data_IF_527999604107
#
_entry.id   IF_527999604107
#
_cell.length_a   1.000
_cell.length_b   1.000
_cell.length_c   1.000
_cell.angle_alpha   90.00
_cell.angle_beta   90.00
_cell.angle_gamma   90.00
#
_symmetry.space_group_name_H-M   'P 1'
#
loop_
_entity.id
_entity.type
_entity.pdbx_description
1 polymer ?
#
# COMPACT_ATOMS: atom_id res chain seq x y z
N UNK A 1 -59.05 5.22 -11.54
CA UNK A 1 -58.30 6.05 -10.80
C UNK A 1 -57.63 5.67 -9.24
N UNK A 2 -57.04 4.79 -9.73
CA UNK A 2 -56.19 4.05 -8.31
C UNK A 2 -55.25 3.16 -9.10
N UNK A 3 -54.09 3.73 -9.49
CA UNK A 3 -53.20 2.67 -9.87
C UNK A 3 -51.81 4.11 -10.16
N UNK A 4 -51.54 4.84 -9.51
CA UNK A 4 -50.67 5.54 -9.55
C UNK A 4 -49.77 6.19 -8.24
N UNK A 5 -50.49 5.68 -7.25
CA UNK A 5 -50.00 6.26 -5.40
C UNK A 5 -48.61 4.82 -5.62
N UNK A 6 -48.08 3.73 -5.94
CA UNK A 6 -47.41 2.98 -5.67
C UNK A 6 -45.92 3.61 -6.13
N UNK A 7 -45.72 4.70 -6.32
CA UNK A 7 -44.57 4.93 -7.12
C UNK A 7 -44.07 5.96 -6.02
N UNK A 8 -44.02 6.51 -5.30
CA UNK A 8 -43.50 7.69 -4.50
C UNK A 8 -42.85 7.27 -3.12
N UNK A 9 -41.75 8.56 -2.38
CA UNK A 9 -41.38 7.77 -1.24
C UNK A 9 -42.14 8.23 -0.75
N UNK A 10 -42.75 7.58 0.96
CA UNK A 10 -43.60 7.91 2.21
C UNK A 10 -43.79 9.62 2.43
N UNK A 11 -44.80 10.47 2.17
CA UNK A 11 -44.53 11.91 2.59
C UNK A 11 -43.66 12.27 3.26
N UNK A 12 -43.70 11.46 4.09
CA UNK A 12 -42.82 12.17 5.64
C UNK A 12 -41.24 11.60 5.48
N UNK A 13 -40.98 10.66 5.14
CA UNK A 13 -40.10 10.69 4.49
C UNK A 13 -39.36 11.43 3.36
N UNK A 14 -40.12 11.63 2.03
CA UNK A 14 -39.52 12.89 1.69
C UNK A 14 -39.29 14.43 2.07
N UNK A 15 -40.07 14.66 3.07
CA UNK A 15 -40.50 16.45 3.71
C UNK A 15 -38.85 16.00 4.54
N UNK A 16 -38.81 14.87 5.11
CA UNK A 16 -37.58 14.95 5.81
C UNK A 16 -35.86 14.92 5.64
N UNK A 17 -36.14 13.67 4.27
CA UNK A 17 -35.09 14.01 3.43
C UNK A 17 -34.78 15.35 2.72
N UNK A 18 -36.14 15.96 2.09
CA UNK A 18 -36.01 17.43 1.91
C UNK A 18 -35.31 18.54 2.37
N UNK A 19 -35.68 18.59 4.15
CA UNK A 19 -35.39 19.29 5.05
C UNK A 19 -33.96 19.24 5.04
N UNK A 20 -33.62 17.52 4.78
CA UNK A 20 -31.78 17.44 5.38
C UNK A 20 -30.94 17.98 4.15
N UNK A 21 -31.53 17.88 2.93
CA UNK A 21 -30.90 18.25 1.85
C UNK A 21 -31.24 19.95 1.82
N UNK A 22 -32.00 20.57 2.01
CA UNK A 22 -31.94 21.58 1.99
C UNK A 22 -31.01 22.65 3.03
N UNK A 23 -30.19 21.94 3.78
CA UNK A 23 -29.03 22.42 4.67
C UNK A 23 -27.77 21.49 4.25
N UNK A 24 -26.59 22.10 4.96
CA UNK A 24 -25.08 21.53 4.28
C UNK A 24 -25.09 20.01 4.46
N UNK A 25 -24.74 19.32 3.35
CA UNK A 25 -24.51 17.47 4.13
C UNK A 25 -23.04 17.49 2.91
N UNK A 26 -21.98 16.46 3.94
CA UNK A 26 -20.87 16.28 3.06
C UNK A 26 -20.76 14.88 2.52
N UNK A 27 -21.92 13.87 3.35
CA UNK A 27 -21.61 12.52 3.02
C UNK A 27 -23.17 12.26 3.62
N UNK A 28 -23.68 10.91 2.97
CA UNK A 28 -24.52 9.78 3.06
C UNK A 28 -23.72 8.80 3.11
N UNK A 29 -24.82 7.81 3.99
CA UNK A 29 -24.71 6.81 4.14
C UNK A 29 -25.64 5.95 4.37
N UNK A 30 -26.91 4.69 3.23
CA UNK A 30 -27.39 3.98 3.61
C UNK A 30 -27.66 2.70 4.56
N UNK A 31 -28.63 2.45 5.31
CA UNK A 31 -28.53 1.16 6.15
C UNK A 31 -29.46 0.17 5.59
N UNK A 32 -29.07 -0.64 4.59
CA UNK A 32 -30.49 -1.55 3.72
C UNK A 32 -30.75 -2.74 4.71
N UNK A 33 -30.19 -3.02 5.84
CA UNK A 33 -31.08 -3.83 6.82
C UNK A 33 -31.58 -3.23 7.41
N UNK A 34 -31.45 -2.13 8.17
CA UNK A 34 -32.47 -1.26 9.23
C UNK A 34 -32.61 0.29 8.21
N UNK A 35 -33.77 0.26 7.13
CA UNK A 35 -34.12 1.36 6.56
C UNK A 35 -33.57 2.88 6.78
N UNK A 36 -32.28 3.51 7.04
CA UNK A 36 -32.36 4.16 7.42
C UNK A 36 -31.30 4.72 6.67
N UNK A 37 -31.51 6.81 6.57
CA UNK A 37 -30.10 7.48 5.66
C UNK A 37 -29.57 7.94 7.23
N UNK A 38 -28.26 7.81 6.96
CA UNK A 38 -27.47 8.68 7.70
C UNK A 38 -26.52 9.61 7.00
N UNK A 39 -26.59 10.70 7.54
CA UNK A 39 -25.76 11.97 6.84
C UNK A 39 -24.84 12.58 7.66
N UNK A 40 -23.37 13.14 7.29
CA UNK A 40 -22.84 13.94 7.59
C UNK A 40 -22.52 15.10 7.79
N UNK A 41 -22.82 15.67 8.55
CA UNK A 41 -23.04 17.15 8.51
C UNK A 41 -22.32 18.30 9.10
N UNK A 42 -21.85 19.49 9.04
CA UNK A 42 -21.37 20.23 9.80
C UNK A 42 -21.06 20.32 11.37
N UNK A 43 -22.25 20.28 11.63
CA UNK A 43 -22.48 20.20 12.92
C UNK A 43 -22.69 18.41 13.45
N UNK A 44 -22.63 17.69 13.00
CA UNK A 44 -22.14 16.40 13.63
C UNK A 44 -22.86 15.51 12.42
N UNK A 45 -23.68 14.15 13.29
CA UNK A 45 -24.52 12.93 12.42
C UNK A 45 -25.92 13.00 12.57
N UNK A 46 -26.45 13.04 11.56
CA UNK A 46 -28.05 12.89 11.61
C UNK A 46 -28.85 11.59 10.96
N UNK A 47 -29.51 11.52 11.39
CA UNK A 47 -30.30 10.00 11.20
C UNK A 47 -31.56 10.30 10.81
N UNK A 48 -32.00 9.72 9.43
CA UNK A 48 -33.61 9.30 9.01
C UNK A 48 -33.85 8.30 9.09
N UNK A 49 -34.49 7.61 9.81
CA UNK A 49 -35.43 6.48 9.84
C UNK A 49 -36.49 6.13 8.70
N UNK A 50 -36.07 5.26 7.54
CA UNK A 50 -37.01 5.11 6.30
C UNK A 50 -37.92 4.34 6.33
N UNK A 51 -39.39 4.09 6.29
CA UNK A 51 -40.57 3.65 6.12
C UNK A 51 -40.94 3.18 4.95
N UNK A 52 -39.95 1.95 4.45
CA UNK A 52 -40.45 1.64 3.06
C UNK A 52 -42.21 1.65 2.90
N UNK A 53 -43.07 1.71 2.11
CA UNK A 53 -44.25 1.33 1.75
C UNK A 53 -43.87 0.04 0.82
N UNK A 54 -43.61 -0.77 1.33
CA UNK A 54 -43.46 -2.08 -0.06
C UNK A 54 -42.28 -2.33 -0.30
N UNK A 55 -41.57 -2.93 -1.15
CA UNK A 55 -40.25 -3.30 -1.47
C UNK A 55 -39.34 -2.75 -1.11
N UNK A 56 -38.78 -2.82 -0.09
CA UNK A 56 -37.26 -2.23 0.22
C UNK A 56 -36.59 -1.66 -0.85
N UNK A 57 -36.21 -2.42 -1.29
CA UNK A 57 -34.87 -2.08 -2.32
C UNK A 57 -35.40 -1.24 -3.49
N UNK A 58 -36.61 -1.34 -3.89
CA UNK A 58 -37.06 -0.26 -4.89
C UNK A 58 -37.40 0.98 -4.37
N UNK A 59 -37.77 1.11 -2.89
CA UNK A 59 -37.70 2.24 -2.13
C UNK A 59 -36.53 3.02 -1.82
N UNK A 60 -34.99 1.97 -1.44
CA UNK A 60 -34.08 2.75 -1.29
C UNK A 60 -33.43 3.29 -3.09
N UNK A 61 -33.79 2.90 -3.61
CA UNK A 61 -33.39 3.13 -5.60
C UNK A 61 -33.90 4.24 -5.59
N UNK A 62 -34.91 5.17 -5.17
CA UNK A 62 -35.58 6.22 -5.52
C UNK A 62 -35.33 7.54 -4.19
N UNK A 63 -34.80 6.60 -3.00
CA UNK A 63 -33.98 7.03 -1.67
C UNK A 63 -32.89 7.76 -2.89
N UNK A 64 -31.69 7.16 -3.36
CA UNK A 64 -30.58 7.10 -4.16
C UNK A 64 -30.91 7.61 -5.56
N UNK A 65 -32.24 7.83 -6.02
CA UNK A 65 -32.44 8.85 -6.95
C UNK A 65 -32.62 10.41 -6.45
N UNK A 66 -33.77 10.41 -5.79
CA UNK A 66 -33.54 11.80 -5.09
C UNK A 66 -32.53 12.28 -4.39
N UNK A 67 -31.21 11.68 -3.93
CA UNK A 67 -29.80 12.13 -3.74
C UNK A 67 -29.39 12.19 -4.67
N UNK A 68 -29.44 11.64 -5.62
CA UNK A 68 -28.55 12.10 -7.01
C UNK A 68 -29.13 13.14 -7.56
N UNK A 69 -30.44 13.41 -7.67
CA UNK A 69 -30.98 14.73 -8.44
C UNK A 69 -30.35 15.68 -7.51
N UNK A 70 -30.41 15.76 -6.22
CA UNK A 70 -29.79 16.82 -5.37
C UNK A 70 -28.13 17.12 -5.73
N UNK A 71 -27.36 16.18 -5.48
CA UNK A 71 -26.23 16.08 -5.53
C UNK A 71 -25.51 16.60 -6.95
N UNK A 72 -26.08 16.38 -7.93
CA UNK A 72 -26.36 16.35 -9.44
C UNK A 72 -26.66 17.17 -10.27
N UNK A 73 -27.61 17.95 -10.01
CA UNK A 73 -28.61 18.67 -10.67
C UNK A 73 -29.64 18.26 -11.97
N UNK A 74 -29.40 16.99 -12.05
CA UNK A 74 -30.15 16.31 -13.02
C UNK A 74 -31.55 15.74 -13.00
N UNK A 75 -32.36 17.03 -13.49
CA UNK A 75 -33.68 16.41 -13.45
C UNK A 75 -34.10 15.25 -13.99
N UNK A 76 -34.87 14.27 -13.04
CA UNK A 76 -35.14 13.26 -14.26
C UNK A 76 -34.82 11.71 -14.25
N UNK A 77 -33.74 11.49 -12.92
CA UNK A 77 -33.15 10.04 -12.63
C UNK A 77 -31.76 9.76 -11.86
N UNK A 78 -31.83 8.47 -11.88
CA UNK A 78 -30.19 8.30 -11.20
C UNK A 78 -30.12 7.60 -12.76
N UNK A 79 -28.61 8.02 -12.57
CA UNK A 79 -27.79 7.66 -14.09
C UNK A 79 -27.20 6.20 -13.55
N UNK A 80 -28.10 5.18 -14.24
CA UNK A 80 -28.29 3.76 -14.50
C UNK A 80 -26.65 3.26 -15.13
N UNK A 81 -25.46 4.29 -14.82
CA UNK A 81 -24.61 3.54 -16.08
C UNK A 81 -23.36 4.49 -14.79
N UNK A 82 -22.89 3.49 -13.72
CA UNK A 82 -21.49 3.97 -12.98
C UNK A 82 -20.38 3.84 -14.11
N UNK A 83 -20.42 3.09 -15.20
CA UNK A 83 -19.61 2.79 -16.07
C UNK A 83 -19.00 3.71 -17.10
N UNK A 84 -19.89 4.74 -16.73
CA UNK A 84 -18.93 6.08 -17.33
C UNK A 84 -18.53 7.17 -16.46
N UNK A 85 -18.46 6.87 -15.14
CA UNK A 85 -17.57 7.78 -14.35
C UNK A 85 -16.27 7.41 -13.71
N UNK A 86 -16.07 6.04 -14.24
CA UNK A 86 -14.43 5.80 -14.38
C UNK A 86 -13.76 6.50 -15.16
N UNK A 87 -14.47 6.85 -16.44
CA UNK A 87 -13.38 7.62 -17.23
C UNK A 87 -13.53 9.36 -17.14
N UNK A 88 -14.26 9.72 -15.85
CA UNK A 88 -14.04 11.12 -15.42
C UNK A 88 -13.45 11.36 -13.77
N UNK A 89 -12.26 10.74 -13.64
CA UNK A 89 -11.50 10.49 -12.53
C UNK A 89 -10.71 11.99 -13.31
N UNK A 90 -11.02 12.85 -13.61
CA UNK A 90 -10.16 13.72 -13.75
C UNK A 90 -10.88 15.11 -13.66
N UNK A 91 -11.99 14.89 -12.61
CA UNK A 91 -12.49 16.21 -12.50
C UNK A 91 -12.18 16.39 -10.96
N UNK A 92 -11.90 17.96 -10.75
CA UNK A 92 -11.88 18.75 -9.74
C UNK A 92 -12.82 18.51 -8.20
N UNK A 93 -12.21 18.39 -6.70
CA UNK A 93 -12.09 18.20 -4.99
C UNK A 93 -14.31 18.71 -5.37
N UNK A 94 -14.37 19.69 -5.83
CA UNK A 94 -15.86 19.50 -5.91
C UNK A 94 -16.73 18.88 -6.48
N UNK A 95 -16.52 17.99 -7.53
CA UNK A 95 -17.54 16.74 -7.92
C UNK A 95 -16.78 15.75 -7.34
N UNK A 96 -16.02 15.28 -6.79
CA UNK A 96 -15.86 13.82 -6.18
C UNK A 96 -16.73 14.53 -4.35
N UNK A 97 -16.91 15.42 -4.12
CA UNK A 97 -17.83 15.59 -2.84
C UNK A 97 -18.82 15.34 -3.03
N UNK A 98 -19.84 15.77 -4.18
CA UNK A 98 -21.09 15.22 -4.47
C UNK A 98 -21.49 13.75 -5.16
N UNK A 99 -19.82 13.15 -4.71
CA UNK A 99 -20.44 11.42 -4.77
C UNK A 99 -20.69 10.68 -3.62
N UNK A 100 -20.16 11.28 -2.87
CA UNK A 100 -20.43 11.12 -1.40
C UNK A 100 -21.95 11.32 -0.60
N UNK A 101 -22.53 12.07 -1.63
CA UNK A 101 -24.01 12.48 -1.08
C UNK A 101 -24.81 11.69 -2.11
N UNK A 102 -24.27 10.03 -2.86
CA UNK A 102 -25.07 9.73 -3.66
C UNK A 102 -25.88 8.29 -2.51
N UNK A 103 -25.32 8.06 -1.72
CA UNK A 103 -25.59 6.81 -0.39
C UNK A 103 -24.90 5.53 -1.28
N UNK A 104 -24.27 5.88 -2.11
CA UNK A 104 -23.67 4.65 -2.92
C UNK A 104 -22.10 3.88 -2.81
N UNK A 105 -22.19 2.62 -2.38
CA UNK A 105 -20.77 2.48 -1.80
C UNK A 105 -19.59 2.52 -2.95
N UNK A 106 -19.86 2.17 -3.84
CA UNK A 106 -19.32 2.53 -5.43
C UNK A 106 -19.18 4.08 -5.69
N UNK A 107 -19.60 4.98 -5.57
CA UNK A 107 -19.43 5.88 -5.60
C UNK A 107 -18.34 6.82 -4.24
N UNK A 108 -18.56 5.98 -3.25
CA UNK A 108 -17.80 6.18 -2.13
C UNK A 108 -16.30 5.31 -2.89
N UNK A 109 -16.21 4.55 -2.88
CA UNK A 109 -14.94 3.29 -3.50
C UNK A 109 -14.36 4.67 -4.51
N UNK A 110 -15.22 5.02 -5.47
CA UNK A 110 -14.33 5.95 -6.92
C UNK A 110 -14.14 7.80 -5.92
N UNK A 111 -14.39 7.96 -5.16
CA UNK A 111 -14.02 8.86 -4.23
C UNK A 111 -12.43 8.56 -3.78
N UNK A 112 -12.31 7.42 -2.82
CA UNK A 112 -11.23 6.81 -2.28
C UNK A 112 -10.07 5.93 -3.31
N UNK A 113 -10.38 6.63 -4.12
CA UNK A 113 -9.32 5.66 -5.66
C UNK A 113 -9.15 7.18 -6.16
N UNK A 114 -9.82 8.46 -5.95
CA UNK A 114 -9.36 9.50 -7.06
C UNK A 114 -8.20 10.09 -7.00
N UNK A 115 -7.18 10.56 -7.64
CA UNK A 115 -6.05 10.66 -7.78
C UNK A 115 -6.17 12.35 -7.32
N UNK A 116 -6.99 12.95 -7.18
CA UNK A 116 -7.48 14.12 -6.55
C UNK A 116 -8.35 14.33 -5.30
N UNK A 117 -8.02 13.07 -4.40
CA UNK A 117 -8.42 13.11 -2.89
C UNK A 117 -7.82 13.40 -1.91
N UNK A 118 -8.60 14.42 -1.14
CA UNK A 118 -7.91 15.65 -0.06
C UNK A 118 -8.03 14.61 1.29
N UNK A 119 -6.82 15.22 2.09
CA UNK A 119 -7.25 14.30 3.53
C UNK A 119 -8.62 14.31 4.10
N UNK A 120 -9.87 15.79 3.68
CA UNK A 120 -10.72 15.92 3.82
C UNK A 120 -12.04 15.28 3.48
N UNK A 121 -11.89 15.00 1.97
CA UNK A 121 -12.13 14.21 0.85
C UNK A 121 -12.18 12.31 1.82
N UNK A 122 -10.77 12.27 2.33
CA UNK A 122 -10.69 10.95 2.60
C UNK A 122 -11.63 10.70 3.91
N UNK A 123 -11.52 11.61 4.77
CA UNK A 123 -12.28 11.82 6.26
C UNK A 123 -13.71 11.64 5.69
N UNK A 124 -14.79 11.98 5.09
CA UNK A 124 -16.06 11.96 4.96
C UNK A 124 -15.85 10.50 3.69
N UNK A 125 -15.69 10.13 3.04
CA UNK A 125 -15.14 8.70 2.09
C UNK A 125 -15.38 7.99 3.85
N UNK A 126 -14.21 7.89 4.49
CA UNK A 126 -14.29 6.75 5.74
C UNK A 126 -15.07 6.95 6.63
N UNK A 127 -15.93 7.73 6.94
CA UNK A 127 -17.24 7.70 7.61
C UNK A 127 -18.15 7.25 6.13
N UNK A 128 -18.65 7.26 5.50
CA UNK A 128 -19.28 6.92 4.69
C UNK A 128 -19.45 5.48 4.34
N UNK A 129 -17.87 4.74 4.20
CA UNK A 129 -18.09 3.53 4.05
C UNK A 129 -16.31 3.00 4.33
N UNK A 130 -16.36 2.44 5.86
CA UNK A 130 -14.71 2.24 6.00
C UNK A 130 -14.52 0.74 5.89
N UNK A 131 -13.64 0.43 4.97
CA UNK A 131 -13.54 -0.78 4.42
C UNK A 131 -11.84 -1.05 4.10
N UNK A 132 -11.03 -2.14 3.84
CA UNK A 132 -10.24 -2.32 3.97
C UNK A 132 -9.25 -2.12 2.35
N UNK A 133 -9.97 -2.20 1.58
CA UNK A 133 -9.61 -1.91 0.43
C UNK A 133 -9.56 0.17 0.28
N UNK A 134 -10.42 0.29 0.82
CA UNK A 134 -10.96 2.03 0.64
C UNK A 134 -9.78 2.51 1.50
N UNK A 135 -9.69 2.11 2.90
CA UNK A 135 -8.18 2.53 3.93
C UNK A 135 -6.77 2.41 3.40
N UNK A 136 -6.58 0.87 2.35
CA UNK A 136 -5.31 1.30 1.32
C UNK A 136 -5.46 2.13 0.23
N UNK A 137 -6.35 2.05 -0.21
CA UNK A 137 -5.92 3.09 -1.11
C UNK A 137 -6.23 4.69 -0.80
N UNK A 138 -7.20 4.93 0.23
CA UNK A 138 -6.79 6.28 0.60
C UNK A 138 -5.01 6.47 1.08
N UNK A 139 -5.17 5.88 1.74
CA UNK A 139 -3.34 5.83 2.51
C UNK A 139 -2.38 5.93 1.18
N UNK A 140 -2.70 5.59 0.35
CA UNK A 140 -1.82 5.43 -1.06
C UNK A 140 -1.66 6.69 -1.40
N UNK A 141 -2.64 7.62 -1.13
CA UNK A 141 -2.79 9.09 -1.87
C UNK A 141 -1.66 10.00 -0.59
N UNK A 142 -0.52 10.96 -1.43
CA UNK A 142 0.00 11.39 -1.23
C UNK A 142 -0.07 12.74 0.16
N UNK A 143 -1.68 13.47 -0.23
CA UNK A 143 -2.51 14.51 0.52
C UNK A 143 -2.78 13.93 1.87
N UNK A 144 -3.34 12.13 1.66
CA UNK A 144 -3.84 11.61 2.90
C UNK A 144 -3.01 10.75 3.81
N UNK A 145 -1.62 10.47 2.89
CA UNK A 145 -0.61 9.79 3.83
C UNK A 145 -0.03 11.12 4.68
N UNK A 146 -0.01 12.13 4.40
CA UNK A 146 0.60 13.58 5.24
C UNK A 146 -0.73 14.08 6.22
N UNK A 147 -2.05 13.96 5.63
CA UNK A 147 -2.59 14.40 6.53
C UNK A 147 -3.38 13.79 7.43
N UNK A 148 -4.29 14.06 8.59
CA UNK A 148 -4.52 13.60 10.16
C UNK A 148 -5.61 12.47 9.49
N UNK A 149 -6.34 11.76 8.62
CA UNK A 149 -6.53 10.83 7.97
C UNK A 149 -5.27 9.47 8.21
N UNK A 150 -4.20 9.83 8.12
CA UNK A 150 -2.79 8.64 7.86
C UNK A 150 -2.94 7.94 9.28
N UNK A 151 -3.01 8.24 10.47
CA UNK A 151 -3.00 7.13 11.42
C UNK A 151 -3.90 6.52 11.35
N UNK A 152 -5.40 6.84 11.07
CA UNK A 152 -6.47 6.14 11.62
C UNK A 152 -6.62 5.02 10.40
N UNK A 153 -6.61 5.34 9.36
CA UNK A 153 -6.45 4.37 8.31
C UNK A 153 -5.28 3.47 8.54
N UNK A 154 -3.96 3.57 9.16
CA UNK A 154 -3.02 2.99 9.20
C UNK A 154 -3.24 1.83 10.21
N UNK A 155 -4.20 2.43 10.99
CA UNK A 155 -4.17 1.55 12.74
C UNK A 155 -5.21 0.72 12.18
N UNK A 156 -6.47 0.95 11.60
CA UNK A 156 -7.21 0.10 10.89
C UNK A 156 -6.46 -1.32 10.18
N UNK A 157 -5.93 -0.57 8.99
CA UNK A 157 -5.20 -1.73 8.51
C UNK A 157 -4.71 -2.64 9.07
N UNK A 158 -3.43 -2.15 10.25
CA UNK A 158 -2.87 -2.70 10.93
C UNK A 158 -3.39 -3.90 11.91
N UNK A 159 -4.89 -3.47 12.31
CA UNK A 159 -5.55 -4.31 13.37
C UNK A 159 -5.96 -5.54 11.93
N UNK A 160 -6.67 -4.99 10.94
CA UNK A 160 -6.95 -6.03 9.93
C UNK A 160 -6.41 -7.26 9.22
N UNK A 161 -5.00 -6.75 9.55
CA UNK A 161 -3.63 -7.44 8.79
C UNK A 161 -3.87 -9.18 8.95
N UNK A 162 -4.33 -9.61 10.12
CA UNK A 162 -4.04 -10.78 10.52
C UNK A 162 -5.26 -11.85 9.90
N UNK A 163 -6.20 -10.75 9.48
CA UNK A 163 -7.29 -11.45 8.67
C UNK A 163 -7.24 -11.56 7.40
N UNK A 164 -6.49 -10.89 6.48
CA UNK A 164 -6.17 -10.97 5.06
C UNK A 164 -5.87 -12.06 4.70
N UNK A 165 -6.46 -12.83 3.87
CA UNK A 165 -6.15 -14.15 3.38
C UNK A 165 -5.58 -13.77 2.10
N UNK A 166 -5.52 -12.72 1.49
CA UNK A 166 -5.10 -12.46 0.49
C UNK A 166 -3.38 -11.63 0.42
N UNK A 167 -2.05 -12.29 0.37
CA UNK A 167 -0.52 -12.36 0.22
C UNK A 167 -0.58 -10.97 -0.30
N UNK A 168 -1.10 -10.79 -1.41
CA UNK A 168 -0.91 -9.29 -1.99
C UNK A 168 -1.34 -8.01 -1.66
N UNK A 169 -2.58 -8.62 -1.27
CA UNK A 169 -3.48 -7.35 -0.45
C UNK A 169 -2.66 -7.13 0.85
N UNK A 170 -2.40 -8.27 1.52
CA UNK A 170 -1.78 -7.92 2.79
C UNK A 170 -0.47 -7.25 2.69
N UNK A 171 0.43 -7.64 1.88
CA UNK A 171 2.01 -7.10 1.03
C UNK A 171 1.80 -5.43 1.36
N UNK A 172 0.43 -5.24 0.51
CA UNK A 172 0.31 -3.76 -0.46
C UNK A 172 0.11 -2.81 1.24
N UNK A 173 -0.96 -3.54 1.88
CA UNK A 173 -1.57 -2.92 3.03
C UNK A 173 -0.25 -2.63 4.10
N UNK A 174 0.93 -3.07 4.11
CA UNK A 174 2.03 -2.73 4.35
C UNK A 174 3.52 -1.85 3.91
N UNK A 175 3.03 -2.18 2.75
CA UNK A 175 3.87 -1.01 1.92
C UNK A 175 3.43 0.80 2.19
N UNK A 176 1.97 0.57 2.56
CA UNK A 176 1.44 1.84 2.08
C UNK A 176 1.18 2.42 3.23
N UNK A 177 1.20 1.22 4.44
CA UNK A 177 1.50 1.73 5.99
C UNK A 177 2.84 2.60 6.47
N UNK A 178 4.03 1.98 5.82
CA UNK A 178 5.43 2.50 6.02
C UNK A 178 5.42 3.63 5.37
N UNK A 179 5.01 4.35 3.72
CA UNK A 179 5.29 4.89 3.05
C UNK A 179 4.81 5.79 3.94
N UNK A 180 3.23 5.40 4.30
CA UNK A 180 2.68 6.86 4.97
C UNK A 180 3.65 7.31 6.63
N UNK A 181 5.17 6.83 7.03
CA UNK A 181 5.60 6.91 8.28
C UNK A 181 5.36 6.20 9.03
N UNK A 182 3.89 5.24 9.13
CA UNK A 182 3.13 4.65 10.51
C UNK A 182 3.91 3.00 9.99
N UNK A 183 3.47 2.18 11.25
CA UNK A 183 3.13 3.29 12.80
C UNK A 183 4.72 3.35 13.31
N UNK A 184 4.26 4.01 14.87
CA UNK A 184 5.59 3.99 15.64
C UNK A 184 6.32 3.06 15.94
N UNK A 185 7.40 3.56 16.37
CA UNK A 185 8.98 2.89 16.65
C UNK A 185 8.50 1.08 17.34
N UNK A 186 7.23 1.12 18.69
CA UNK A 186 6.48 0.45 19.03
C UNK A 186 5.80 -1.02 17.75
N UNK A 187 5.09 -0.05 16.92
CA UNK A 187 4.25 -0.84 16.14
C UNK A 187 5.22 -1.15 15.05
N UNK A 188 6.07 -0.85 14.29
CA UNK A 188 6.96 -1.48 13.26
C UNK A 188 7.59 -2.44 13.91
N UNK A 189 8.06 -2.44 15.14
CA UNK A 189 8.55 -3.69 15.73
C UNK A 189 7.99 -4.55 15.63
N UNK A 190 6.83 -4.65 15.93
CA UNK A 190 5.80 -5.53 16.14
C UNK A 190 5.18 -6.25 14.95
N UNK A 191 5.21 -5.18 14.03
CA UNK A 191 5.12 -5.66 12.17
C UNK A 191 6.23 -6.21 11.86
N UNK A 192 7.96 -6.15 12.24
CA UNK A 192 8.79 -6.73 11.42
C UNK A 192 8.57 -8.03 12.18
N UNK A 193 8.27 -8.06 13.58
CA UNK A 193 8.25 -9.66 14.12
C UNK A 193 7.31 -10.56 13.56
N UNK A 194 6.06 -9.95 13.02
CA UNK A 194 5.08 -10.51 12.50
C UNK A 194 5.93 -10.66 10.48
N UNK A 195 6.45 -9.98 10.02
CA UNK A 195 7.00 -10.33 8.73
C UNK A 195 7.67 -11.99 8.94
N UNK A 196 8.05 -12.16 10.24
CA UNK A 196 9.58 -13.64 10.04
C UNK A 196 8.23 -15.06 9.78
N UNK A 197 6.86 -15.01 9.95
CA UNK A 197 6.02 -15.53 9.40
C UNK A 197 5.02 -15.27 8.51
N UNK A 198 5.07 -14.26 7.93
CA UNK A 198 4.85 -13.57 6.71
C UNK A 198 5.60 -12.78 5.52
N UNK A 199 6.53 -13.40 5.24
CA UNK A 199 7.66 -12.86 4.48
C UNK A 199 7.19 -11.47 3.80
N UNK A 200 6.47 -11.55 3.00
CA UNK A 200 5.96 -10.81 2.04
C UNK A 200 5.69 -9.08 2.79
N UNK A 201 5.44 -9.08 3.71
CA UNK A 201 5.23 -7.74 4.75
C UNK A 201 6.80 -7.27 4.87
N UNK A 202 7.65 -8.20 4.45
CA UNK A 202 9.26 -7.52 4.48
C UNK A 202 9.21 -6.30 3.33
N UNK A 203 8.62 -6.92 2.43
CA UNK A 203 8.68 -5.34 1.05
C UNK A 203 8.57 -4.21 1.55
N UNK A 204 7.23 -3.65 2.31
CA UNK A 204 7.30 -2.57 2.33
C UNK A 204 8.32 -1.75 3.94
N UNK A 205 9.07 -2.75 4.32
CA UNK A 205 10.35 -2.15 5.25
C UNK A 205 11.36 -2.07 4.34
N UNK A 206 12.00 -3.15 3.15
CA UNK A 206 12.54 -2.99 2.39
C UNK A 206 12.65 -1.81 1.66
N UNK A 207 11.37 -1.31 1.05
CA UNK A 207 11.09 -0.31 0.26
C UNK A 207 11.09 1.25 0.89
N UNK A 208 11.16 0.73 2.12
CA UNK A 208 10.48 2.55 2.67
C UNK A 208 11.54 2.91 4.24
N UNK A 209 11.77 1.41 4.55
CA UNK A 209 13.14 1.69 5.78
C UNK A 209 14.28 0.70 5.72
N UNK A 210 14.96 1.30 4.60
CA UNK A 210 16.12 -0.48 4.43
C UNK A 210 17.58 0.24 5.34
N UNK A 211 17.10 1.17 5.89
CA UNK A 211 18.78 1.83 6.59
C UNK A 211 17.99 2.28 8.52
N UNK A 212 16.92 1.87 8.49
CA UNK A 212 16.16 1.99 9.81
C UNK A 212 15.43 0.46 10.35
N UNK A 213 15.90 -0.32 10.22
CA UNK A 213 15.09 -1.98 10.26
C UNK A 213 14.85 -2.16 11.52
N UNK A 214 13.87 -2.84 12.33
CA UNK A 214 14.42 -2.84 13.70
C UNK A 214 14.80 -4.17 13.81
N UNK A 215 15.55 -4.99 12.49
CA UNK A 215 15.91 -5.97 13.02
C UNK A 215 16.82 -6.03 14.12
N UNK A 216 17.24 -7.05 14.57
CA UNK A 216 18.37 -7.58 15.99
C UNK A 216 19.61 -8.39 15.54
N UNK A 217 19.67 -8.03 14.28
CA UNK A 217 21.49 -8.69 13.46
C UNK A 217 22.63 -7.71 13.77
N UNK A 218 23.54 -8.86 14.33
CA UNK A 218 24.24 -8.02 14.72
C UNK A 218 25.27 -7.66 13.32
N UNK A 219 26.07 -6.66 13.47
CA UNK A 219 26.49 -6.06 12.22
C UNK A 219 27.94 -6.94 11.99
N UNK A 220 28.48 -6.86 10.90
CA UNK A 220 29.60 -7.73 10.54
C UNK A 220 31.19 -6.79 10.87
N UNK A 221 31.47 -7.59 11.00
CA UNK A 221 33.65 -6.45 11.42
C UNK A 221 33.51 -5.96 10.21
N UNK A 222 34.13 -4.34 9.73
CA UNK A 222 34.13 -3.93 8.28
C UNK A 222 36.06 -3.86 8.78
N UNK A 223 36.50 -4.09 7.88
CA UNK A 223 37.79 -3.98 7.80
C UNK A 223 38.68 -2.68 7.51
N UNK A 224 39.53 -2.14 8.65
CA UNK A 224 39.62 -0.48 8.74
C UNK A 224 39.55 0.15 7.38
N UNK A 225 40.42 -0.55 6.43
CA UNK A 225 40.51 -0.09 4.70
C UNK A 225 39.55 0.14 4.06
N UNK A 226 38.16 -0.80 4.40
CA UNK A 226 37.01 -0.32 3.76
C UNK A 226 36.31 0.98 4.17
N UNK A 227 36.63 1.10 5.65
CA UNK A 227 36.11 2.65 6.71
C UNK A 227 36.50 3.64 6.41
N UNK A 228 37.79 3.13 6.31
CA UNK A 228 38.72 4.44 5.86
C UNK A 228 38.28 5.12 4.33
N UNK A 229 38.52 3.59 3.09
CA UNK A 229 38.09 4.71 1.73
C UNK A 229 36.17 4.67 1.70
N UNK A 230 35.27 4.74 2.82
CA UNK A 230 34.30 4.88 3.01
C UNK A 230 34.07 6.23 3.32
N UNK A 231 35.06 6.31 4.07
CA UNK A 231 35.18 8.20 4.85
C UNK A 231 35.61 9.14 3.86
N UNK A 232 36.51 8.39 2.61
CA UNK A 232 37.46 9.29 1.55
C UNK A 232 36.44 8.84 0.19
N UNK A 233 34.94 8.74 0.58
CA UNK A 233 33.79 8.90 -0.52
C UNK A 233 33.81 7.71 -1.23
N UNK A 234 34.71 6.86 -1.87
CA UNK A 234 34.84 5.45 -2.20
C UNK A 234 32.77 4.79 -2.20
N UNK A 235 32.44 4.76 -3.31
CA UNK A 235 30.86 4.39 -3.19
C UNK A 235 30.93 2.87 -2.81
N UNK A 236 31.74 2.08 -3.36
CA UNK A 236 31.52 0.43 -3.23
C UNK A 236 31.92 0.20 -1.83
N UNK A 237 32.72 1.02 -0.98
CA UNK A 237 33.17 0.98 0.26
C UNK A 237 32.38 1.63 1.39
N UNK A 238 31.41 2.66 0.86
CA UNK A 238 29.90 3.09 1.37
C UNK A 238 28.95 1.84 1.34
N UNK A 239 28.72 1.31 -0.01
CA UNK A 239 28.20 -0.06 -0.15
C UNK A 239 28.47 -1.07 0.85
N UNK A 240 29.65 -1.43 1.04
CA UNK A 240 30.07 -2.54 1.60
C UNK A 240 29.78 -2.04 3.12
N UNK A 241 30.24 -0.91 3.54
CA UNK A 241 30.20 -0.64 5.01
C UNK A 241 28.62 -0.53 5.52
N UNK A 242 27.62 -0.31 4.69
CA UNK A 242 26.35 -0.15 4.52
C UNK A 242 26.10 -1.71 4.75
N UNK A 243 26.28 -3.03 3.96
CA UNK A 243 25.81 -3.78 4.03
C UNK A 243 26.16 -4.94 5.14
N UNK A 244 27.61 -4.10 5.90
CA UNK A 244 27.98 -4.90 7.08
C UNK A 244 27.37 -4.23 8.49
N UNK A 245 26.75 -3.23 8.39
CA UNK A 245 25.91 -2.22 9.46
C UNK A 245 24.61 -3.60 9.88
N UNK A 246 24.30 -3.19 11.34
CA UNK A 246 23.44 -3.98 11.76
C UNK A 246 21.82 -3.86 10.64
N UNK A 247 21.79 -3.02 10.58
CA UNK A 247 20.29 -2.92 9.50
C UNK A 247 20.62 -2.95 8.24
N UNK A 248 22.18 -3.35 7.46
CA UNK A 248 22.37 -4.05 6.12
C UNK A 248 22.09 -5.43 6.57
N UNK A 249 22.86 -6.27 7.50
CA UNK A 249 22.68 -7.31 7.90
C UNK A 249 20.75 -7.76 8.03
N UNK A 250 20.08 -7.30 8.45
CA UNK A 250 18.68 -7.36 8.86
C UNK A 250 17.95 -7.31 7.72
N UNK A 251 18.31 -6.38 6.26
CA UNK A 251 17.58 -6.25 4.84
C UNK A 251 18.44 -7.14 4.41
N UNK A 252 19.77 -7.58 4.35
CA UNK A 252 20.50 -9.17 3.78
C UNK A 252 19.15 -10.10 4.01
N UNK A 253 19.23 -10.24 5.18
CA UNK A 253 18.18 -11.79 6.17
C UNK A 253 16.67 -11.45 5.41
N UNK A 254 16.60 -10.27 5.46
CA UNK A 254 14.54 -9.96 5.29
C UNK A 254 14.30 -10.58 3.60
N UNK A 255 15.53 -9.82 2.70
CA UNK A 255 16.00 -9.96 1.39
C UNK A 255 15.47 -11.84 0.77
N UNK A 256 16.49 -12.03 1.72
CA UNK A 256 16.78 -13.71 1.73
C UNK A 256 15.73 -14.28 1.83
N UNK A 257 14.94 -14.27 3.12
CA UNK A 257 13.58 -14.70 3.76
C UNK A 257 12.46 -14.49 2.65
N UNK A 258 12.04 -13.37 1.93
CA UNK A 258 11.30 -13.30 0.83
C UNK A 258 11.66 -13.87 -0.77
N UNK A 259 13.12 -14.18 -1.09
CA UNK A 259 12.96 -14.58 -2.46
C UNK A 259 13.24 -16.32 -2.01
N UNK A 260 13.27 -17.18 -0.54
CA UNK A 260 13.21 -18.33 -0.06
C UNK A 260 11.93 -19.05 -0.57
N UNK A 261 10.89 -17.64 -0.22
CA UNK A 261 9.62 -17.93 -0.26
C UNK A 261 8.17 -16.85 -0.55
N UNK A 262 8.88 -16.57 -1.80
CA UNK A 262 7.89 -15.26 -2.20
C UNK A 262 6.27 -16.06 -2.34
N UNK A 263 5.80 -15.13 -1.77
CA UNK A 263 3.94 -15.74 -1.63
C UNK A 263 3.05 -15.02 -3.11
N UNK A 264 3.42 -14.20 -3.96
CA UNK A 264 2.79 -13.60 -4.88
C UNK A 264 4.34 -12.97 -5.86
N UNK A 265 4.23 -13.14 -7.26
CA UNK A 265 4.29 -12.58 -7.82
C UNK A 265 5.24 -11.33 -7.67
N UNK A 266 4.11 -10.03 -7.21
CA UNK A 266 4.25 -8.87 -7.07
C UNK A 266 5.80 -8.85 -5.97
N UNK A 267 5.81 -9.37 -5.10
CA UNK A 267 6.47 -9.48 -4.07
C UNK A 267 8.23 -9.77 -4.54
N UNK A 268 8.37 -10.45 -5.54
CA UNK A 268 9.62 -10.45 -6.32
C UNK A 268 9.70 -9.74 -7.17
N UNK A 269 9.17 -8.80 -7.56
CA UNK A 269 9.03 -7.66 -8.43
C UNK A 269 9.83 -6.17 -7.62
N UNK A 270 9.03 -6.65 -6.56
CA UNK A 270 9.13 -4.89 -5.44
C UNK A 270 10.17 -5.76 -4.91
N UNK A 271 11.25 -6.77 -4.85
CA UNK A 271 11.61 -7.20 -3.60
C UNK A 271 13.41 -6.87 -4.85
N UNK A 272 13.47 -7.12 -5.85
CA UNK A 272 14.28 -7.07 -7.17
C UNK A 272 14.71 -5.60 -7.14
N UNK A 273 13.67 -4.37 -7.17
CA UNK A 273 13.67 -3.17 -7.45
C UNK A 273 14.21 -2.30 -5.96
N UNK A 274 13.97 -3.23 -4.53
CA UNK A 274 14.28 -2.99 -3.66
C UNK A 274 15.86 -3.13 -3.29
N UNK A 275 16.09 -4.30 -3.87
CA UNK A 275 17.42 -4.40 -3.56
C UNK A 275 18.51 -3.58 -4.30
N UNK A 276 17.82 -3.53 -5.81
CA UNK A 276 18.85 -2.96 -6.52
C UNK A 276 19.25 -1.12 -6.32
N UNK A 277 17.51 -0.63 -6.18
CA UNK A 277 17.66 0.59 -5.05
C UNK A 277 18.91 0.80 -4.11
N UNK A 278 18.59 -0.50 -3.05
CA UNK A 278 19.63 -0.45 -1.86
C UNK A 278 20.81 -0.43 -2.00
N UNK A 279 21.26 -1.25 -3.19
CA UNK A 279 22.93 -1.17 -3.42
C UNK A 279 23.13 -0.15 -4.37
N UNK A 280 22.30 1.08 -5.18
CA UNK A 280 22.54 1.58 -5.49
C UNK A 280 23.11 2.05 -6.86
N UNK A 281 23.38 2.60 -7.85
CA UNK A 281 24.02 3.07 -9.22
C UNK A 281 25.61 2.66 -8.63
N UNK A 282 26.42 1.26 -8.35
CA UNK A 282 27.44 1.04 -8.77
C UNK A 282 28.42 0.68 -9.43
N UNK A 283 27.00 0.24 -10.39
CA UNK A 283 27.73 -0.32 -11.73
C UNK A 283 28.76 1.19 -12.82
N UNK A 284 28.61 1.89 -12.17
CA UNK A 284 29.50 3.00 -13.37
C UNK A 284 30.26 3.66 -12.24
N UNK A 285 30.12 3.50 -11.01
CA UNK A 285 30.76 4.22 -9.72
C UNK A 285 32.21 3.69 -9.73
N UNK A 286 33.05 5.12 -9.41
CA UNK A 286 34.31 4.72 -9.13
C UNK A 286 35.10 4.01 -8.25
N UNK A 287 36.26 3.74 -8.25
CA UNK A 287 36.66 2.76 -6.73
C UNK A 287 36.96 1.92 -6.54
N UNK A 288 35.99 0.39 -6.97
CA UNK A 288 36.01 -0.55 -7.31
C UNK A 288 37.33 -1.29 -7.00
N UNK A 289 38.52 -0.85 -8.01
CA UNK A 289 39.41 -1.73 -8.11
C UNK A 289 40.16 -1.01 -6.87
N UNK A 290 40.14 0.49 -6.31
CA UNK A 290 40.98 0.69 -5.59
C UNK A 290 40.52 -0.32 -4.10
N UNK A 291 39.28 -0.66 -3.50
CA UNK A 291 38.93 -1.44 -2.58
C UNK A 291 39.13 -2.52 -2.80
N UNK A 292 38.94 -3.53 -3.81
CA UNK A 292 39.78 -4.66 -4.44
C UNK A 292 40.93 -5.09 -3.67
N UNK A 293 42.01 -4.20 -4.24
CA UNK A 293 43.40 -4.01 -3.59
C UNK A 293 43.11 -3.91 -2.25
N UNK A 294 42.58 -2.52 -1.52
CA UNK A 294 42.87 -2.38 -0.17
C UNK A 294 42.27 -3.35 0.84
N UNK A 295 41.27 -4.42 0.12
CA UNK A 295 40.79 -5.25 1.30
C UNK A 295 40.27 -6.27 0.52
N UNK A 296 41.25 -7.30 -0.13
CA UNK A 296 41.08 -8.81 -1.43
C UNK A 296 40.76 -9.91 -0.58
N UNK A 297 40.40 -9.92 0.91
CA UNK A 297 39.38 -11.05 1.55
C UNK A 297 38.30 -10.63 1.25
N UNK A 298 37.41 -9.46 0.68
CA UNK A 298 36.04 -9.07 0.25
C UNK A 298 35.52 -9.33 -1.12
N UNK A 299 36.69 -9.59 -1.89
CA UNK A 299 36.69 -10.31 -3.29
C UNK A 299 34.74 -10.79 -3.89
N UNK A 300 34.14 -11.37 -2.83
CA UNK A 300 32.84 -12.39 -2.91
C UNK A 300 31.92 -10.98 -2.68
N UNK A 301 32.17 -10.54 -1.78
CA UNK A 301 31.12 -8.73 -1.24
C UNK A 301 31.24 -8.38 -2.39
N UNK A 302 32.09 -7.60 -2.79
CA UNK A 302 32.26 -6.68 -4.18
C UNK A 302 31.52 -7.22 -5.41
N UNK A 303 31.59 -8.58 -5.71
CA UNK A 303 30.92 -9.08 -6.69
C UNK A 303 29.66 -9.29 -6.38
N UNK A 304 29.15 -9.44 -5.57
CA UNK A 304 27.73 -9.46 -5.42
C UNK A 304 27.36 -8.74 -5.06
N UNK A 305 27.80 -7.40 -4.74
CA UNK A 305 27.36 -5.49 -4.75
C UNK A 305 27.73 -5.45 -6.19
N UNK A 306 28.46 -5.71 -6.61
CA UNK A 306 28.08 -5.07 -8.26
C UNK A 306 27.14 -6.05 -9.43
N UNK A 307 26.28 -7.20 -8.88
CA UNK A 307 25.53 -8.28 -9.60
C UNK A 307 24.31 -7.54 -8.72
N UNK A 308 24.23 -7.43 -7.79
CA UNK A 308 22.81 -6.48 -7.32
C UNK A 308 22.15 -5.47 -7.35
N UNK A 309 23.57 -3.97 -7.87
CA UNK A 309 23.43 -3.02 -7.95
C UNK A 309 22.50 -2.68 -9.28
N UNK A 310 22.58 -3.85 -10.22
CA UNK A 310 21.67 -3.67 -11.97
C UNK A 310 20.54 -4.52 -11.64
N UNK A 311 20.17 -5.21 -10.20
CA UNK A 311 19.09 -5.76 -10.13
C UNK A 311 17.58 -5.13 -10.12
N UNK A 312 16.96 -5.08 -10.92
CA UNK A 312 15.31 -4.79 -10.65
C UNK A 312 14.30 -6.20 -11.31
N UNK A 313 12.91 -5.40 -11.39
CA UNK A 313 11.93 -6.23 -11.55
C UNK A 313 11.97 -6.61 -12.73
N UNK A 314 12.60 -6.26 -14.40
CA UNK A 314 12.61 -6.81 -15.36
C UNK A 314 13.50 -8.06 -15.50
N UNK A 315 14.27 -8.40 -14.19
CA UNK A 315 15.12 -9.52 -14.69
C UNK A 315 14.06 -10.70 -13.94
N UNK A 316 13.01 -10.57 -13.89
CA UNK A 316 11.57 -11.95 -13.29
C UNK A 316 10.74 -11.76 -14.51
N UNK A 317 10.52 -10.33 -14.89
CA UNK A 317 9.80 -10.38 -16.54
C UNK A 317 9.65 -11.26 -17.60
N UNK A 318 10.77 -12.30 -17.96
CA UNK A 318 10.72 -13.10 -18.88
C UNK A 318 9.80 -14.50 -17.99
N UNK A 319 10.36 -14.93 -16.91
CA UNK A 319 9.67 -15.68 -15.67
C UNK A 319 8.22 -15.88 -15.40
N UNK A 320 8.17 -14.63 -15.04
CA UNK A 320 6.80 -14.37 -13.88
C UNK A 320 5.51 -13.79 -14.78
N UNK A 321 5.82 -13.16 -16.20
CA UNK A 321 4.95 -12.16 -16.93
C UNK A 321 4.56 -13.48 -18.19
N UNK A 322 5.12 -14.96 -17.86
CA UNK A 322 4.39 -15.50 -18.91
C UNK A 322 3.58 -16.61 -17.57
N UNK A 323 3.53 -16.31 -16.56
CA UNK A 323 3.18 -17.84 -15.62
C UNK A 323 2.69 -16.96 -14.99
N UNK A 324 0.74 -18.02 -14.75
CA UNK A 324 0.38 -17.18 -13.24
C UNK A 324 0.89 -18.37 -12.39
N UNK A 325 1.91 -19.37 -12.13
CA UNK A 325 2.08 -20.22 -11.45
C UNK A 325 1.99 -19.79 -10.04
N UNK A 326 2.25 -19.73 -8.78
CA UNK A 326 1.80 -19.49 -7.63
C UNK A 326 2.71 -20.99 -6.60
N UNK A 327 2.90 -20.29 -5.55
CA UNK A 327 3.89 -21.04 -4.45
C UNK A 327 4.91 -21.84 -4.72
N UNK A 328 4.95 -23.43 -4.92
CA UNK A 328 5.63 -24.40 -5.28
C UNK A 328 6.46 -24.34 -6.93
N UNK A 329 5.70 -24.24 -7.79
CA UNK A 329 5.80 -24.36 -8.95
C UNK A 329 6.10 -22.83 -9.59
N UNK A 330 5.45 -21.49 -8.64
CA UNK A 330 6.30 -20.38 -9.22
C UNK A 330 7.79 -20.55 -8.86
N UNK A 331 8.11 -21.45 -7.31
CA UNK A 331 9.86 -21.04 -6.69
C UNK A 331 10.74 -21.59 -7.89
N UNK A 332 9.96 -22.83 -8.31
CA UNK A 332 10.60 -23.59 -9.44
C UNK A 332 11.29 -23.39 -10.49
N UNK A 333 10.06 -21.95 -11.43
CA UNK A 333 10.29 -21.59 -12.09
C UNK A 333 11.31 -20.19 -11.78
N UNK A 334 11.43 -19.44 -10.83
CA UNK A 334 12.23 -18.42 -10.48
C UNK A 334 13.52 -19.00 -10.29
N UNK A 335 14.32 -20.40 -9.82
CA UNK A 335 15.04 -20.83 -9.36
C UNK A 335 16.54 -20.40 -10.54
N UNK A 336 16.70 -20.53 -11.65
CA UNK A 336 17.31 -20.07 -12.27
C UNK A 336 17.57 -18.82 -11.75
N UNK A 337 17.06 -17.42 -11.52
CA UNK A 337 17.59 -16.21 -11.42
C UNK A 337 17.69 -16.35 -9.24
N UNK A 338 16.53 -16.84 -8.48
CA UNK A 338 16.35 -16.63 -7.35
C UNK A 338 17.95 -17.83 -6.95
N UNK A 339 18.65 -18.77 -7.54
CA UNK A 339 19.81 -19.29 -6.77
C UNK A 339 21.08 -18.39 -6.64
N UNK A 340 21.51 -17.55 -7.60
CA UNK A 340 22.57 -16.79 -8.07
C UNK A 340 22.28 -15.91 -6.69
N UNK A 341 21.33 -15.24 -7.01
CA UNK A 341 20.76 -13.84 -6.02
C UNK A 341 21.07 -14.17 -4.19
N UNK A 342 20.55 -15.58 -4.06
CA UNK A 342 20.39 -16.29 -2.91
C UNK A 342 22.18 -16.54 -2.32
N UNK A 343 22.70 -16.46 -3.42
CA UNK A 343 24.20 -16.65 -3.33
C UNK A 343 25.17 -15.51 -3.09
N UNK A 344 24.60 -14.04 -4.08
CA UNK A 344 24.97 -12.96 -3.66
C UNK A 344 24.66 -12.21 -2.16
N UNK A 345 23.42 -12.41 -1.75
CA UNK A 345 22.94 -12.06 -0.24
C UNK A 345 23.84 -13.11 0.75
N UNK A 346 24.08 -14.02 0.38
CA UNK A 346 24.57 -14.87 1.51
C UNK A 346 25.84 -14.89 1.63
N UNK A 347 26.82 -13.88 0.44
CA UNK A 347 28.13 -13.85 0.66
C UNK A 347 28.46 -12.37 0.43
N UNK A 348 27.38 -11.54 1.22
CA UNK A 348 27.69 -10.12 1.81
C UNK A 348 26.85 -10.47 3.55
N UNK A 349 26.80 -11.23 3.85
CA UNK A 349 26.44 -11.77 5.21
C UNK A 349 27.60 -12.57 5.49
N UNK A 350 28.54 -12.63 4.87
CA UNK A 350 29.49 -13.62 5.38
C UNK A 350 31.18 -12.90 6.01
N UNK A 351 31.61 -12.97 6.92
CA UNK A 351 32.69 -12.71 7.18
C UNK A 351 34.19 -12.82 6.21
N UNK A 352 34.82 -11.74 6.34
CA UNK A 352 35.98 -11.87 5.17
C UNK A 352 36.61 -12.86 5.30
N UNK A 353 36.88 -13.34 4.24
CA UNK A 353 38.14 -14.10 4.49
C UNK A 353 39.38 -14.21 4.96
N UNK A 354 39.87 -14.88 6.08
CA UNK A 354 41.59 -14.60 6.63
C UNK A 354 42.34 -14.62 5.62
N UNK A 355 42.81 -14.18 4.85
CA UNK A 355 43.98 -14.45 4.56
C UNK A 355 45.56 -14.24 4.98
N UNK A 356 45.32 -15.36 5.89
CA UNK A 356 46.54 -15.21 6.76
C UNK A 356 47.79 -15.07 5.58
N UNK A 357 48.49 -14.04 5.72
CA UNK A 357 49.83 -13.97 5.10
C UNK A 357 51.21 -14.92 5.53
N UNK A 358 50.85 -16.28 5.04
CA UNK A 358 51.91 -17.12 5.45
C UNK A 358 53.11 -16.33 4.80
#
# INVERSE_FOLDING_TARGET
>A
MKTEQSNQLAPEDALRLSVLLAGEVHAVRLDERVPALHALTPRGEARIALHPDGRTEQYLMRVRGLLGGHALGSPGGYPVHLKRWTRMGQVGPNKLGALLLLGEDEAVAAVAHAPGLTDELARRAWWAAPSIENARSMLGNPEVAHGAMAKPLADFLIEHLPFEEDPAAAMNSVRVVLAAGQPDAPGRLALWARARTRPHYFIGFLEHLPDALPGDEPPQECAAAVSDLAAAGNAWAIALARARSASGQSFLKAAAAVLEKPAVPDAVYALFDAIGAWCGALADAPGRTELAHAAPGHAAAIAALSALSGLDAAAAAPILGRSSAVGALMRRQLEPVAAPLMGHLQALRQAAANFSHQ
#
